data_IF_198050055568
#
_entry.id   IF_198050055568
#
_cell.length_a   1.000
_cell.length_b   1.000
_cell.length_c   1.000
_cell.angle_alpha   90.00
_cell.angle_beta   90.00
_cell.angle_gamma   90.00
#
_symmetry.space_group_name_H-M   'P 1'
#
loop_
_entity.id
_entity.type
_entity.pdbx_description
1 polymer ?
#
# COMPACT_ATOMS: atom_id res chain seq x y z
N UNK A 1 -30.66 10.12 2.25
CA UNK A 1 -28.93 11.14 2.05
C UNK A 1 -29.44 12.30 2.43
N UNK A 2 -29.10 12.38 3.42
CA UNK A 2 -29.75 14.00 4.16
C UNK A 2 -28.69 14.96 3.77
N UNK A 3 -29.42 15.85 3.82
CA UNK A 3 -28.49 17.45 2.72
C UNK A 3 -27.46 17.69 3.30
N UNK A 4 -26.33 17.36 3.06
CA UNK A 4 -25.40 18.03 3.41
C UNK A 4 -24.88 19.46 3.28
N UNK A 5 -25.85 19.45 1.98
CA UNK A 5 -25.61 21.03 1.38
C UNK A 5 -26.45 21.94 2.25
N UNK A 6 -27.26 21.74 3.22
CA UNK A 6 -28.13 22.69 4.05
C UNK A 6 -27.61 22.99 4.92
N UNK A 7 -26.24 22.02 6.05
CA UNK A 7 -25.64 22.61 6.84
C UNK A 7 -24.34 23.24 6.88
N UNK A 8 -24.08 23.40 4.92
CA UNK A 8 -22.61 23.87 5.14
C UNK A 8 -23.08 25.80 4.88
N UNK A 9 -24.48 26.01 4.68
CA UNK A 9 -24.75 27.39 4.43
C UNK A 9 -24.59 28.30 5.73
N UNK A 10 -25.03 27.53 6.87
CA UNK A 10 -24.87 28.03 8.79
C UNK A 10 -23.56 28.67 9.08
N UNK A 11 -22.62 27.86 8.10
CA UNK A 11 -20.98 28.17 8.91
C UNK A 11 -20.11 29.61 8.08
N UNK A 12 -19.86 30.64 8.13
CA UNK A 12 -18.90 31.47 7.54
C UNK A 12 -17.92 30.31 7.17
N UNK A 13 -17.24 30.79 6.11
CA UNK A 13 -16.64 29.83 5.61
C UNK A 13 -14.92 30.53 6.36
N UNK A 14 -14.47 29.17 6.87
CA UNK A 14 -12.77 29.59 7.69
C UNK A 14 -12.06 28.62 7.12
N UNK A 15 -11.27 29.62 6.53
CA UNK A 15 -10.09 28.80 5.61
C UNK A 15 -9.11 27.55 6.76
N UNK A 16 -8.84 26.29 6.56
CA UNK A 16 -7.99 25.57 7.30
C UNK A 16 -9.20 24.68 8.39
N UNK A 17 -10.61 25.14 8.33
CA UNK A 17 -11.20 24.07 9.24
C UNK A 17 -11.69 23.11 8.62
N UNK A 18 -11.86 22.99 7.75
CA UNK A 18 -12.93 21.73 6.84
C UNK A 18 -11.97 20.88 7.63
N UNK A 19 -12.90 19.97 8.12
CA UNK A 19 -13.03 18.58 8.41
C UNK A 19 -12.35 17.46 7.08
N UNK A 20 -11.17 16.86 7.20
CA UNK A 20 -10.49 16.26 6.32
C UNK A 20 -10.00 14.54 6.58
N UNK A 21 -10.87 14.22 7.91
CA UNK A 21 -11.00 12.63 8.51
C UNK A 21 -11.08 11.37 7.23
N UNK A 22 -11.62 11.98 6.00
CA UNK A 22 -11.96 10.98 4.91
C UNK A 22 -10.78 10.74 3.90
N UNK A 23 -10.27 11.89 3.77
CA UNK A 23 -9.18 12.17 3.05
C UNK A 23 -7.36 11.44 3.57
N UNK A 24 -7.33 12.20 5.00
CA UNK A 24 -6.58 10.74 5.75
C UNK A 24 -6.85 9.66 5.77
N UNK A 25 -7.78 9.05 5.85
CA UNK A 25 -7.99 7.64 5.72
C UNK A 25 -8.20 7.00 3.95
N UNK A 26 -8.19 7.68 3.41
CA UNK A 26 -7.41 7.57 1.75
C UNK A 26 -6.02 7.54 1.70
N UNK A 27 -5.39 8.53 2.34
CA UNK A 27 -4.17 8.90 2.29
C UNK A 27 -3.28 7.33 2.92
N UNK A 28 -3.87 7.09 4.26
CA UNK A 28 -3.06 5.58 4.72
C UNK A 28 -3.60 4.85 3.71
N UNK A 29 -4.63 4.23 3.60
CA UNK A 29 -5.16 3.20 2.18
C UNK A 29 -3.82 3.23 0.96
N UNK A 30 -3.93 4.51 0.65
CA UNK A 30 -2.06 4.66 -0.44
C UNK A 30 -1.45 4.51 0.24
N UNK A 31 -0.81 5.02 1.32
CA UNK A 31 0.19 4.28 1.75
C UNK A 31 0.05 2.78 1.81
N UNK A 32 -0.45 1.99 2.91
CA UNK A 32 -0.84 0.72 2.97
C UNK A 32 -0.69 0.12 1.57
N UNK A 33 -0.95 0.31 0.38
CA UNK A 33 -0.99 -0.53 -0.92
C UNK A 33 0.53 0.12 -1.93
N UNK A 34 0.68 1.12 -1.41
CA UNK A 34 2.41 1.17 -1.92
C UNK A 34 3.37 0.76 -1.47
N UNK A 35 3.06 0.64 -0.23
CA UNK A 35 4.01 0.30 0.86
C UNK A 35 4.29 -1.42 -0.18
N UNK A 36 2.61 -2.25 0.50
CA UNK A 36 2.80 -3.77 0.05
C UNK A 36 2.76 -4.50 -1.13
N UNK A 37 2.34 -3.25 -1.94
CA UNK A 37 1.99 -3.39 -3.14
C UNK A 37 3.46 -3.39 -4.46
N UNK A 38 4.18 -2.72 -3.68
CA UNK A 38 5.80 -2.56 -4.12
C UNK A 38 6.71 -3.97 -3.84
N UNK A 39 6.00 -4.18 -2.97
CA UNK A 39 7.15 -5.62 -2.18
C UNK A 39 6.18 -6.84 -3.22
N UNK A 40 5.00 -6.84 -3.09
CA UNK A 40 4.52 -8.12 -4.20
C UNK A 40 4.80 -7.87 -5.47
N UNK A 41 4.77 -6.92 -6.17
CA UNK A 41 5.19 -6.19 -7.67
C UNK A 41 7.17 -7.21 -7.60
N UNK A 42 7.91 -6.53 -6.52
CA UNK A 42 9.05 -6.68 -6.93
C UNK A 42 9.73 -8.49 -6.90
N UNK A 43 8.50 -8.92 -5.93
CA UNK A 43 8.82 -10.48 -5.60
C UNK A 43 8.04 -11.37 -6.73
N UNK A 44 6.96 -10.54 -7.64
CA UNK A 44 6.40 -11.26 -8.57
C UNK A 44 7.42 -11.17 -9.48
N UNK A 45 8.25 -9.93 -10.01
CA UNK A 45 9.42 -9.89 -10.86
C UNK A 45 10.55 -10.90 -10.97
N UNK A 46 11.01 -11.05 -9.72
CA UNK A 46 11.81 -11.95 -9.50
C UNK A 46 11.54 -13.61 -9.98
N UNK A 47 10.20 -13.96 -9.55
CA UNK A 47 9.60 -15.37 -9.88
C UNK A 47 10.00 -15.36 -11.34
N UNK A 48 8.95 -13.95 -11.84
CA UNK A 48 9.16 -14.54 -13.54
C UNK A 48 10.13 -14.47 -14.09
N UNK A 49 11.01 -13.50 -13.44
CA UNK A 49 12.44 -13.19 -14.14
C UNK A 49 13.40 -14.71 -14.53
N UNK A 50 13.34 -15.43 -13.03
CA UNK A 50 14.33 -16.81 -12.55
C UNK A 50 13.47 -17.53 -13.50
N UNK A 51 11.90 -17.76 -13.36
CA UNK A 51 11.30 -18.81 -13.98
C UNK A 51 11.58 -18.69 -15.73
N UNK A 52 11.24 -17.59 -16.31
CA UNK A 52 11.21 -17.30 -17.99
C UNK A 52 12.18 -16.94 -18.43
N UNK A 53 13.38 -15.95 -17.70
CA UNK A 53 14.07 -15.33 -17.99
C UNK A 53 15.33 -15.78 -18.15
N UNK A 54 15.80 -16.46 -17.04
CA UNK A 54 17.37 -17.31 -16.38
C UNK A 54 16.91 -18.67 -16.72
N UNK A 55 15.45 -19.12 -16.94
CA UNK A 55 15.26 -20.58 -17.74
C UNK A 55 15.65 -21.78 -16.37
N UNK A 56 15.63 -21.24 -14.95
CA UNK A 56 16.49 -22.24 -13.78
C UNK A 56 15.00 -22.74 -13.81
N UNK A 57 13.80 -22.39 -13.79
CA UNK A 57 12.29 -23.58 -13.91
C UNK A 57 11.60 -22.59 -12.98
N UNK A 58 10.34 -23.28 -12.41
CA UNK A 58 8.97 -22.58 -11.54
C UNK A 58 9.78 -22.92 -10.31
N UNK A 59 10.68 -24.15 -9.97
CA UNK A 59 10.58 -24.13 -8.79
C UNK A 59 11.94 -23.22 -7.54
N UNK A 60 12.83 -23.04 -8.80
CA UNK A 60 14.04 -21.87 -8.68
C UNK A 60 13.02 -20.75 -8.67
N UNK A 61 12.18 -19.93 -9.36
CA UNK A 61 11.34 -19.34 -9.46
C UNK A 61 10.54 -18.46 -8.02
N UNK A 62 9.92 -19.96 -8.15
CA UNK A 62 9.13 -19.70 -6.71
C UNK A 62 10.00 -19.42 -5.46
N UNK A 63 10.78 -20.64 -5.37
CA UNK A 63 11.79 -20.04 -4.07
C UNK A 63 12.45 -18.79 -4.18
N UNK A 64 13.20 -18.04 -4.98
CA UNK A 64 13.08 -16.94 -5.05
C UNK A 64 12.59 -15.80 -5.02
N UNK A 65 11.65 -15.81 -5.72
CA UNK A 65 10.42 -15.04 -5.26
C UNK A 65 9.63 -15.23 -3.64
N UNK A 66 9.32 -16.06 -3.28
CA UNK A 66 9.39 -16.28 -1.54
C UNK A 66 10.10 -15.66 -0.98
N UNK A 67 11.89 -16.26 -1.17
CA UNK A 67 12.59 -15.60 -0.48
C UNK A 67 12.35 -13.62 0.01
N UNK A 68 12.45 -13.62 -1.37
CA UNK A 68 12.68 -11.86 -1.54
C UNK A 68 11.25 -11.18 -0.62
N UNK A 69 10.13 -12.15 -1.10
CA UNK A 69 8.78 -11.45 -0.21
C UNK A 69 8.33 -11.83 1.28
N UNK A 70 9.18 -12.75 1.32
CA UNK A 70 9.78 -13.04 2.90
C UNK A 70 10.61 -12.13 3.80
N UNK A 71 11.80 -11.65 3.41
CA UNK A 71 12.84 -10.86 3.79
C UNK A 71 12.06 -9.39 3.54
N UNK A 72 11.39 -9.30 2.47
CA UNK A 72 10.44 -7.87 2.24
C UNK A 72 10.03 -7.36 3.03
N UNK A 73 8.74 -8.60 3.64
CA UNK A 73 7.84 -8.80 4.75
C UNK A 73 8.16 -7.94 6.08
N UNK A 74 9.66 -8.77 6.31
CA UNK A 74 9.74 -8.94 8.13
C UNK A 74 10.98 -6.92 7.89
N UNK A 75 11.86 -6.84 6.78
CA UNK A 75 12.39 -5.60 6.48
C UNK A 75 11.09 -4.68 6.11
N UNK A 76 9.80 -4.62 6.22
CA UNK A 76 8.70 -3.69 6.00
C UNK A 76 7.94 -3.40 7.27
N UNK A 77 8.14 -4.86 7.86
CA UNK A 77 7.09 -5.03 9.77
C UNK A 77 7.47 -3.67 10.49
N UNK A 78 6.02 -3.00 10.84
CA UNK A 78 6.32 -2.15 11.29
C UNK A 78 7.00 -1.77 12.93
N UNK A 79 8.10 -1.26 12.96
CA UNK A 79 8.24 -1.56 14.64
C UNK A 79 7.54 -1.40 15.59
N UNK A 80 7.03 -1.94 16.78
CA UNK A 80 6.24 -1.42 18.31
C UNK A 80 7.11 0.34 18.09
N UNK A 81 5.59 1.10 18.58
CA UNK A 81 5.52 2.16 19.28
C UNK A 81 6.33 1.89 20.72
N UNK A 82 7.82 2.69 20.88
CA UNK A 82 7.88 2.49 22.30
C UNK A 82 7.69 3.57 23.03
#
# INVERSE_FOLDING_TARGET
MADQHADNAEHAYVHGAMEISEQVSTWHLFLFLAKWGSLATAALLVLLTVWFAVGAGFLAGAISGVVVFVAGFFALRSKPAH
#
